data_IF_600899298169
#
_entry.id   IF_600899298169
#
_cell.length_a   1.000
_cell.length_b   1.000
_cell.length_c   1.000
_cell.angle_alpha   90.00
_cell.angle_beta   90.00
_cell.angle_gamma   90.00
#
_symmetry.space_group_name_H-M   'P 1'
#
loop_
_entity.id
_entity.type
_entity.pdbx_description
1 polymer ?
#
# COMPACT_ATOMS: atom_id res chain seq x y z
N UNK A 1 -2.37 -5.54 -31.20
CA UNK A 1 -3.59 -5.85 -29.91
C UNK A 1 -4.84 -6.58 -30.37
N UNK A 2 -4.47 -6.85 -31.90
CA UNK A 2 -5.77 -7.58 -32.65
C UNK A 2 -5.87 -8.89 -32.19
N UNK A 3 -4.66 -10.08 -31.56
CA UNK A 3 -4.21 -11.38 -31.46
C UNK A 3 -4.95 -11.77 -30.46
N UNK A 4 -5.16 -11.27 -28.92
CA UNK A 4 -5.50 -11.40 -27.91
C UNK A 4 -6.93 -11.40 -28.06
N UNK A 5 -7.56 -10.27 -28.45
CA UNK A 5 -8.96 -10.26 -28.92
C UNK A 5 -9.76 -11.61 -29.17
N UNK A 6 -8.77 -12.17 -30.52
CA UNK A 6 -9.30 -13.52 -31.26
C UNK A 6 -9.66 -14.47 -30.11
N UNK A 7 -8.19 -14.26 -29.06
CA UNK A 7 -7.95 -15.71 -28.25
C UNK A 7 -8.88 -15.37 -27.18
N UNK A 8 -9.39 -14.23 -26.69
CA UNK A 8 -10.57 -14.28 -25.68
C UNK A 8 -11.60 -14.32 -26.56
N UNK A 9 -12.37 -14.18 -27.52
CA UNK A 9 -13.48 -14.68 -28.27
C UNK A 9 -13.10 -16.02 -28.34
N UNK A 10 -12.35 -16.73 -28.64
CA UNK A 10 -12.07 -18.51 -29.36
C UNK A 10 -12.12 -19.23 -27.21
N UNK A 11 -11.71 -18.40 -26.18
CA UNK A 11 -11.56 -18.93 -25.34
C UNK A 11 -12.85 -18.79 -24.43
N UNK A 12 -13.76 -17.46 -24.41
CA UNK A 12 -14.79 -17.29 -23.63
C UNK A 12 -16.51 -18.42 -24.44
N UNK A 13 -15.94 -19.13 -25.57
CA UNK A 13 -16.52 -20.29 -25.98
C UNK A 13 -16.48 -21.91 -25.44
N UNK A 14 -16.10 -21.70 -24.22
CA UNK A 14 -15.54 -22.88 -23.42
C UNK A 14 -15.76 -22.05 -22.08
N UNK A 15 -17.20 -22.68 -21.71
CA UNK A 15 -17.99 -22.54 -20.71
C UNK A 15 -17.06 -23.27 -19.23
N UNK A 16 -16.14 -23.66 -19.37
CA UNK A 16 -15.00 -24.12 -18.45
C UNK A 16 -14.34 -22.74 -17.41
N UNK A 17 -15.02 -23.08 -16.26
CA UNK A 17 -14.89 -21.97 -15.43
C UNK A 17 -13.39 -21.76 -14.83
N UNK A 18 -12.47 -22.49 -15.04
CA UNK A 18 -10.62 -22.55 -14.49
C UNK A 18 -10.24 -21.72 -16.12
N UNK A 19 -10.87 -21.47 -16.84
CA UNK A 19 -10.52 -21.57 -18.41
C UNK A 19 -10.81 -19.96 -18.25
N UNK A 20 -12.17 -19.45 -17.74
CA UNK A 20 -12.67 -18.28 -17.30
C UNK A 20 -11.55 -17.15 -15.96
N UNK A 21 -11.34 -17.96 -15.16
CA UNK A 21 -10.24 -17.74 -14.24
C UNK A 21 -9.20 -16.97 -14.52
N UNK A 22 -8.39 -18.14 -15.29
CA UNK A 22 -7.45 -18.30 -16.19
C UNK A 22 -6.67 -16.62 -16.61
N UNK A 23 -7.99 -16.48 -17.91
CA UNK A 23 -8.07 -14.66 -18.30
C UNK A 23 -8.00 -13.75 -17.47
N UNK A 24 -8.88 -13.82 -16.84
CA UNK A 24 -9.23 -12.74 -15.77
C UNK A 24 -7.70 -12.59 -15.43
N UNK A 25 -7.52 -13.26 -14.56
CA UNK A 25 -5.90 -13.44 -14.17
C UNK A 25 -5.01 -13.24 -14.74
N UNK A 26 -4.82 -13.42 -15.70
CA UNK A 26 -4.39 -12.48 -17.47
C UNK A 26 -4.10 -11.07 -17.40
N UNK A 27 -5.35 -10.81 -17.88
CA UNK A 27 -6.15 -9.50 -18.01
C UNK A 27 -5.72 -8.93 -16.61
N UNK A 28 -5.92 -9.21 -15.73
CA UNK A 28 -5.36 -8.14 -14.37
C UNK A 28 -3.88 -8.38 -14.05
N UNK A 29 -2.57 -9.23 -15.08
CA UNK A 29 -1.54 -9.28 -15.00
C UNK A 29 -0.98 -8.29 -15.82
N UNK A 30 -1.68 -7.91 -17.32
CA UNK A 30 -0.81 -6.72 -18.04
C UNK A 30 -2.02 -5.69 -18.07
N UNK A 31 -2.87 -4.95 -17.16
CA UNK A 31 -3.19 -3.71 -16.86
C UNK A 31 -1.92 -2.93 -16.94
N UNK A 32 -2.11 -1.39 -17.43
CA UNK A 32 -0.97 -0.92 -17.78
C UNK A 32 -0.96 -0.19 -16.23
N UNK A 33 0.40 0.02 -15.72
CA UNK A 33 0.20 0.71 -14.21
C UNK A 33 0.09 2.03 -14.40
N UNK A 34 -0.24 2.98 -13.51
CA UNK A 34 -0.67 4.45 -13.74
C UNK A 34 0.03 5.03 -12.35
N UNK A 35 1.18 5.59 -12.30
CA UNK A 35 1.51 6.13 -10.79
C UNK A 35 1.31 7.58 -10.45
N UNK A 36 0.40 7.87 -9.28
CA UNK A 36 -0.22 9.14 -9.24
C UNK A 36 0.77 9.69 -7.79
N UNK A 37 1.71 10.91 -8.25
CA UNK A 37 2.14 11.73 -6.56
C UNK A 37 1.18 12.41 -6.69
N UNK A 38 0.72 12.60 -5.16
CA UNK A 38 0.04 13.61 -4.42
C UNK A 38 1.37 14.50 -4.00
N UNK A 39 1.21 15.85 -4.53
CA UNK A 39 2.22 16.90 -3.76
C UNK A 39 1.86 18.33 -3.19
N UNK A 40 2.47 18.71 -2.30
CA UNK A 40 1.60 20.11 -1.57
C UNK A 40 2.12 20.09 0.15
N UNK A 41 1.80 21.37 0.20
CA UNK A 41 2.68 22.05 1.27
C UNK A 41 2.01 21.27 2.44
N UNK A 42 2.45 21.46 3.82
CA UNK A 42 2.56 20.61 5.15
C UNK A 42 0.93 21.34 5.42
N UNK A 43 0.31 20.20 5.83
CA UNK A 43 -1.26 20.33 6.43
C UNK A 43 -2.01 20.78 5.12
N UNK A 44 -2.31 20.43 4.10
CA UNK A 44 -2.84 20.94 2.81
C UNK A 44 -3.67 19.97 2.57
N UNK A 45 -3.92 18.47 3.14
CA UNK A 45 -5.18 18.21 3.15
C UNK A 45 -4.71 16.89 2.34
N UNK A 46 -3.61 16.47 1.44
CA UNK A 46 -3.54 15.02 0.89
C UNK A 46 -3.66 14.02 1.54
N UNK A 47 -3.23 13.41 2.72
CA UNK A 47 -3.53 12.22 2.62
C UNK A 47 -5.29 12.05 3.13
N UNK A 48 -5.80 12.79 3.27
CA UNK A 48 -7.24 12.78 3.21
C UNK A 48 -7.98 12.90 1.92
N UNK A 49 -7.32 13.89 0.90
CA UNK A 49 -7.65 13.63 -0.38
C UNK A 49 -7.46 11.78 -1.17
N UNK A 50 -6.34 11.46 -0.60
CA UNK A 50 -6.34 10.33 -1.04
C UNK A 50 -6.98 9.34 -0.30
N UNK A 51 -7.57 9.32 0.68
CA UNK A 51 -7.95 8.34 1.28
C UNK A 51 -9.59 8.73 0.62
N UNK A 52 -9.82 10.34 0.35
CA UNK A 52 -11.40 9.61 -0.41
C UNK A 52 -11.63 9.75 -1.43
N UNK A 53 -9.92 9.48 -2.32
CA UNK A 53 -10.08 8.65 -3.61
C UNK A 53 -10.14 7.30 -3.59
N UNK A 54 -9.03 6.87 -2.44
CA UNK A 54 -9.31 5.05 -2.47
C UNK A 54 -10.64 4.70 -1.91
N UNK A 55 -11.42 5.63 -0.71
CA UNK A 55 -12.65 5.28 -0.86
C UNK A 55 -12.42 4.97 0.88
N UNK A 56 -11.13 4.85 1.59
CA UNK A 56 -10.92 4.11 2.65
C UNK A 56 -10.26 4.88 3.55
N UNK A 57 -10.47 5.22 5.14
CA UNK A 57 -9.76 6.40 5.78
C UNK A 57 -8.24 5.67 5.88
N UNK A 58 -6.93 5.38 5.46
CA UNK A 58 -5.94 4.40 5.99
C UNK A 58 -4.88 5.48 5.90
N UNK A 59 -4.69 6.69 5.49
CA UNK A 59 -3.90 7.93 5.82
C UNK A 59 -4.14 8.42 6.68
N UNK A 60 -3.15 8.89 7.78
CA UNK A 60 -3.74 9.87 8.87
C UNK A 60 -3.93 10.93 8.52
N UNK A 61 -4.98 11.71 8.58
CA UNK A 61 -5.26 12.97 8.22
C UNK A 61 -5.63 14.13 9.48
N UNK A 62 -4.72 13.37 10.69
CA UNK A 62 -4.49 14.43 11.71
C UNK A 62 -3.17 15.39 11.47
N UNK A 63 -3.24 16.89 12.18
CA UNK A 63 -2.53 17.77 12.22
C UNK A 63 -0.89 17.44 13.36
N UNK A 64 -0.99 16.68 13.71
CA UNK A 64 0.53 15.75 14.07
C UNK A 64 1.25 15.69 12.78
N UNK A 65 2.92 16.43 13.38
CA UNK A 65 3.59 16.20 12.41
C UNK A 65 3.56 14.46 11.80
N UNK A 66 2.64 14.21 11.19
CA UNK A 66 2.75 12.31 11.00
C UNK A 66 3.25 11.95 9.62
N UNK A 67 3.42 12.97 8.59
CA UNK A 67 4.43 12.54 7.66
C UNK A 67 5.64 12.53 7.18
N UNK A 68 6.32 11.76 8.15
CA UNK A 68 7.75 11.77 7.98
C UNK A 68 8.38 10.43 6.84
N UNK A 69 6.90 9.24 7.18
CA UNK A 69 7.55 8.25 5.73
C UNK A 69 6.80 8.79 4.35
N UNK A 70 7.21 8.28 3.60
CA UNK A 70 6.60 8.36 2.04
C UNK A 70 5.38 6.85 2.19
N UNK A 71 4.31 6.82 1.92
CA UNK A 71 3.47 5.96 1.74
C UNK A 71 3.21 5.88 0.04
N UNK A 72 3.37 4.10 -0.51
CA UNK A 72 3.08 3.67 -1.64
C UNK A 72 1.85 3.26 -1.53
N UNK A 73 0.38 3.47 -1.58
CA UNK A 73 -0.30 2.63 -1.82
C UNK A 73 -1.29 2.36 -3.21
N UNK A 74 -1.29 0.77 -3.16
CA UNK A 74 -1.41 0.16 -4.00
C UNK A 74 -2.79 -0.39 -4.26
N UNK A 75 -3.63 -0.69 -5.22
CA UNK A 75 -4.87 -1.53 -5.38
C UNK A 75 -4.76 -3.17 -5.13
N UNK A 76 -5.39 -3.96 -4.30
CA UNK A 76 -5.18 -4.93 -3.94
C UNK A 76 -6.54 -5.57 -3.58
N UNK A 77 -6.92 -6.69 -3.89
CA UNK A 77 -7.80 -7.66 -3.29
C UNK A 77 -7.62 -7.62 -1.87
N UNK A 78 -6.45 -7.43 -1.37
CA UNK A 78 -6.41 -7.99 0.08
C UNK A 78 -5.38 -6.51 0.91
N UNK A 79 -5.67 -6.52 1.88
CA UNK A 79 -5.20 -5.71 3.20
C UNK A 79 -4.21 -6.23 3.36
N UNK A 80 -2.85 -5.35 3.88
CA UNK A 80 -1.50 -5.11 3.73
C UNK A 80 -0.75 -4.04 4.32
N UNK A 81 -0.03 -3.91 5.29
CA UNK A 81 1.19 -3.12 4.73
C UNK A 81 3.04 -3.54 4.72
N UNK A 82 3.51 -3.19 4.07
CA UNK A 82 4.68 -3.82 4.42
C UNK A 82 6.04 -2.60 4.24
N UNK A 83 7.23 -2.92 5.43
CA UNK A 83 7.92 -1.87 5.73
C UNK A 83 9.52 -2.70 5.65
N UNK A 84 10.43 -2.10 5.55
CA UNK A 84 11.81 -2.49 6.43
C UNK A 84 12.17 -1.92 7.80
N UNK A 85 12.11 -2.55 8.48
CA UNK A 85 12.73 -2.40 10.14
C UNK A 85 13.84 -3.17 10.07
N UNK A 86 14.85 -2.32 10.93
CA UNK A 86 16.61 -2.80 10.73
C UNK A 86 17.34 -3.73 9.72
N UNK A 87 16.97 -3.54 8.66
CA UNK A 87 17.21 -4.28 7.68
C UNK A 87 16.43 -5.34 7.27
N UNK A 88 15.56 -5.43 7.62
CA UNK A 88 14.61 -6.86 7.39
C UNK A 88 13.32 -6.31 6.64
N UNK A 89 12.93 -7.25 5.82
CA UNK A 89 11.46 -6.64 5.18
C UNK A 89 10.47 -7.22 5.64
N UNK A 90 9.45 -6.50 6.33
CA UNK A 90 8.05 -7.07 7.48
C UNK A 90 7.05 -6.89 6.55
N UNK A 91 6.23 -7.94 6.12
CA UNK A 91 5.24 -7.98 6.11
C UNK A 91 3.82 -8.67 6.73
N UNK A 92 2.74 -7.21 6.94
CA UNK A 92 1.58 -7.84 7.79
C UNK A 92 0.56 -7.69 6.93
N UNK A 93 -0.32 -8.62 7.07
CA UNK A 93 -1.39 -8.80 6.56
C UNK A 93 -2.41 -9.27 7.12
N UNK A 94 -4.06 -7.99 7.08
CA UNK A 94 -4.80 -8.52 7.88
C UNK A 94 -6.21 -8.96 6.74
N UNK A 95 -6.29 -10.46 7.49
CA UNK A 95 -7.23 -10.81 6.85
C UNK A 95 -8.49 -11.35 7.95
N UNK A 96 -9.42 -12.63 7.69
CA UNK A 96 -9.55 -12.99 9.24
C UNK A 96 -9.01 -13.01 10.75
N UNK A 97 -7.60 -13.26 10.70
CA UNK A 97 -6.36 -13.04 11.47
C UNK A 97 -5.53 -12.04 11.11
N UNK A 98 -4.91 -11.67 12.02
CA UNK A 98 -3.67 -10.77 11.77
C UNK A 98 -2.50 -11.45 11.55
N UNK A 99 -1.98 -11.34 10.28
CA UNK A 99 -0.22 -12.71 9.94
C UNK A 99 0.68 -11.79 10.00
N UNK A 100 1.85 -11.98 10.67
CA UNK A 100 3.32 -11.21 10.47
C UNK A 100 4.23 -11.91 9.87
N UNK A 101 5.00 -11.42 8.68
CA UNK A 101 6.17 -12.14 8.49
C UNK A 101 7.17 -11.39 8.83
N UNK A 102 8.71 -11.86 8.45
CA UNK A 102 9.83 -11.42 8.55
C UNK A 102 10.18 -10.75 9.75
N UNK A 103 9.30 -11.09 11.40
CA UNK A 103 9.50 -10.92 12.36
C UNK A 103 10.66 -12.36 12.67
N UNK A 104 11.63 -12.58 13.06
CA UNK A 104 12.30 -13.88 13.35
C UNK A 104 11.97 -14.01 15.55
N UNK A 105 11.99 -12.94 15.91
CA UNK A 105 11.67 -12.95 17.64
C UNK A 105 10.31 -13.14 17.44
N UNK A 106 9.94 -14.41 17.94
CA UNK A 106 8.82 -14.52 18.90
C UNK A 106 7.84 -13.72 19.64
N UNK A 107 9.02 -13.29 20.25
CA UNK A 107 7.99 -12.19 21.94
C UNK A 107 7.66 -11.04 21.00
N UNK A 108 8.77 -10.47 20.20
CA UNK A 108 8.09 -9.14 19.16
C UNK A 108 7.14 -9.29 18.88
N UNK A 109 7.54 -10.71 17.81
CA UNK A 109 6.14 -10.75 16.73
C UNK A 109 4.49 -10.89 17.23
N UNK A 110 4.48 -11.46 18.65
CA UNK A 110 3.30 -11.54 19.41
C UNK A 110 3.01 -10.25 19.91
N UNK A 111 4.12 -9.25 20.48
CA UNK A 111 3.91 -8.13 21.06
C UNK A 111 2.98 -7.10 19.83
N UNK A 112 3.82 -7.46 18.71
CA UNK A 112 3.07 -6.32 17.68
C UNK A 112 1.78 -6.96 17.33
N UNK A 113 1.34 -8.48 16.75
CA UNK A 113 -0.17 -9.00 17.13
C UNK A 113 -0.98 -8.06 17.75
N UNK A 114 -0.65 -8.57 18.97
CA UNK A 114 -1.44 -7.57 20.04
C UNK A 114 -1.90 -6.31 20.00
N UNK A 115 -0.52 -5.53 19.47
CA UNK A 115 -1.07 -4.13 19.74
C UNK A 115 -2.10 -3.55 18.11
N UNK A 116 -2.04 -4.80 16.94
CA UNK A 116 -2.64 -4.26 15.96
C UNK A 116 -3.64 -4.90 15.38
N UNK A 117 -3.85 -6.13 16.44
CA UNK A 117 -5.19 -6.97 15.94
C UNK A 117 -6.68 -5.93 16.28
N UNK A 118 -7.33 -6.72 15.44
CA UNK A 118 -8.42 -6.11 15.00
C UNK A 118 -10.00 -6.88 15.36
N UNK A 119 -11.07 -6.67 15.38
CA UNK A 119 -12.20 -6.54 15.25
C UNK A 119 -13.24 -6.65 14.17
N UNK A 120 -13.28 -7.02 13.13
CA UNK A 120 -13.90 -7.01 11.88
C UNK A 120 -13.14 -5.95 10.72
N UNK A 121 -12.74 -4.63 11.33
CA UNK A 121 -12.32 -4.08 10.42
C UNK A 121 -11.02 -4.05 9.95
N UNK A 122 -10.15 -4.18 9.11
CA UNK A 122 -8.75 -4.52 8.91
C UNK A 122 -8.54 -3.00 8.78
N UNK A 123 -8.97 -2.24 8.17
CA UNK A 123 -8.55 -0.37 8.57
C UNK A 123 -7.95 -0.16 10.09
N UNK A 124 -8.72 -0.30 10.34
CA UNK A 124 -8.29 -0.01 12.01
C UNK A 124 -7.50 -0.50 12.79
N UNK A 125 -7.14 -1.71 12.38
CA UNK A 125 -5.29 -2.61 12.46
C UNK A 125 -4.39 -1.64 12.02
N UNK A 126 -4.92 -1.47 10.25
CA UNK A 126 -3.86 -1.02 10.03
C UNK A 126 -3.36 0.60 10.26
N UNK A 127 -4.59 1.37 10.98
CA UNK A 127 -4.06 2.47 11.07
C UNK A 127 -3.45 2.81 12.22
N UNK A 128 -3.64 1.70 13.30
CA UNK A 128 -2.86 1.44 14.87
C UNK A 128 -1.38 1.37 13.96
N UNK A 129 -0.94 0.35 12.98
CA UNK A 129 0.63 0.44 12.70
C UNK A 129 0.98 1.36 12.69
N UNK A 130 0.25 1.82 11.36
CA UNK A 130 0.76 3.35 10.49
C UNK A 130 1.23 4.27 11.65
N UNK A 131 0.17 4.17 12.99
CA UNK A 131 1.06 5.52 13.51
C UNK A 131 1.86 4.78 14.73
N UNK A 132 1.66 3.54 14.61
CA UNK A 132 3.22 3.27 15.36
C UNK A 132 4.61 3.53 14.28
N UNK A 133 4.48 3.08 13.33
CA UNK A 133 5.30 3.03 12.47
C UNK A 133 5.59 4.46 11.63
N UNK A 134 4.75 5.70 12.28
CA UNK A 134 5.28 6.89 12.35
C UNK A 134 5.75 7.24 13.48
N UNK A 135 6.02 6.90 14.63
CA UNK A 135 6.10 7.22 15.70
C UNK A 135 7.42 6.63 15.66
N UNK A 136 8.42 5.73 15.02
CA UNK A 136 9.00 4.70 15.83
C UNK A 136 9.08 4.03 16.70
N UNK A 137 7.68 3.64 17.00
CA UNK A 137 7.38 2.93 18.37
C UNK A 137 6.88 1.85 18.60
N UNK A 138 7.50 1.03 17.40
CA UNK A 138 6.95 -0.94 17.19
C UNK A 138 6.84 -1.86 18.46
N UNK A 139 7.75 -1.32 19.20
CA UNK A 139 8.39 -2.50 20.87
C UNK A 139 8.64 -1.58 21.75
N UNK A 140 8.26 -1.66 23.08
CA UNK A 140 8.55 -1.18 23.85
C UNK A 140 10.02 -1.34 24.33
N UNK A 141 10.77 -0.21 24.57
CA UNK A 141 11.83 -0.09 25.05
C UNK A 141 13.39 -0.35 24.29
N UNK A 142 12.77 -0.35 22.28
CA UNK A 142 13.95 -1.02 21.57
C UNK A 142 13.60 -0.07 20.61
N UNK A 143 14.79 0.92 20.39
CA UNK A 143 14.62 1.95 18.99
C UNK A 143 15.05 1.08 17.91
N UNK A 144 13.67 0.98 16.95
CA UNK A 144 14.39 0.13 15.73
C UNK A 144 14.17 1.29 14.71
N UNK A 145 14.77 0.73 13.71
CA UNK A 145 15.07 1.79 12.39
C UNK A 145 13.78 1.28 11.22
N UNK A 146 12.87 2.20 11.14
CA UNK A 146 12.03 1.97 10.48
C UNK A 146 12.50 2.68 8.92
N UNK A 147 12.13 2.17 7.91
CA UNK A 147 12.27 2.02 6.50
C UNK A 147 11.79 3.63 5.70
N UNK A 148 11.83 4.65 5.13
CA UNK A 148 11.21 5.55 4.34
C UNK A 148 10.18 5.58 3.91
N UNK A 149 9.99 4.31 2.98
CA UNK A 149 8.76 3.92 2.47
C UNK A 149 7.92 2.95 2.89
N UNK A 150 7.08 2.99 3.01
CA UNK A 150 5.84 2.29 3.76
C UNK A 150 4.84 1.64 2.58
N UNK A 151 4.84 0.39 2.13
CA UNK A 151 4.00 -0.31 1.28
C UNK A 151 2.30 -0.02 1.65
N UNK A 152 1.47 0.14 0.96
CA UNK A 152 0.01 -0.41 1.70
C UNK A 152 -0.59 -0.66 0.38
N UNK A 153 -1.21 -2.14 0.22
CA UNK A 153 -2.31 -2.83 -0.52
C UNK A 153 -3.82 -2.87 0.42
N UNK A 154 -4.38 -2.34 -0.13
CA UNK A 154 -6.26 -2.01 -0.13
C UNK A 154 -6.77 -2.18 -1.08
N UNK A 155 -7.92 -2.65 -0.73
CA UNK A 155 -9.38 -2.87 -1.97
C UNK A 155 -9.24 -1.45 -1.78
N UNK A 156 -9.68 -0.85 -2.95
CA UNK A 156 -10.63 0.56 -3.87
C UNK A 156 -11.41 0.58 -3.63
N UNK A 157 -12.25 0.62 -2.55
CA UNK A 157 -13.75 0.61 -2.08
C UNK A 157 -14.57 1.71 -2.83
N UNK A 158 -15.22 1.86 -3.36
CA UNK A 158 -15.56 2.90 -4.03
C UNK A 158 -15.16 3.65 -4.81
N UNK A 159 -13.54 3.41 -5.14
CA UNK A 159 -13.05 4.59 -5.98
C UNK A 159 -13.69 5.21 -6.84
N UNK A 160 -13.16 6.42 -7.06
CA UNK A 160 -13.38 7.53 -8.67
C UNK A 160 -12.67 7.02 -9.45
N UNK A 161 -11.46 6.28 -9.39
CA UNK A 161 -10.57 5.58 -10.10
C UNK A 161 -11.08 4.44 -10.94
N UNK A 162 -10.44 4.30 -12.56
CA UNK A 162 -10.73 3.46 -13.13
C UNK A 162 -10.30 1.90 -13.41
N UNK A 163 -10.10 1.46 -11.87
CA UNK A 163 -9.15 0.76 -11.30
C UNK A 163 -9.37 -0.99 -11.87
N UNK A 164 -10.57 -0.84 -12.89
CA UNK A 164 -10.63 -2.10 -13.94
C UNK A 164 -9.73 -2.15 -14.95
N UNK A 165 -9.39 -0.87 -15.57
CA UNK A 165 -8.53 -0.69 -16.65
C UNK A 165 -7.43 -0.35 -16.17
N UNK A 166 -6.52 0.04 -15.46
CA UNK A 166 -5.26 0.54 -14.84
C UNK A 166 -5.15 -0.10 -13.21
N UNK A 167 -3.81 -0.41 -13.01
CA UNK A 167 -3.57 -0.58 -12.08
C UNK A 167 -3.11 0.79 -10.77
N UNK A 168 -3.62 1.19 -10.33
CA UNK A 168 -3.40 2.22 -9.84
C UNK A 168 -1.93 2.59 -8.79
N UNK A 169 -0.59 3.08 -8.61
CA UNK A 169 0.04 3.32 -7.59
C UNK A 169 -0.27 5.03 -6.81
N UNK A 170 -0.65 4.74 -5.73
CA UNK A 170 -0.41 6.47 -5.57
C UNK A 170 0.52 6.68 -4.30
N UNK A 171 1.20 7.54 -4.68
CA UNK A 171 1.89 8.26 -3.74
C UNK A 171 1.74 9.47 -2.87
N UNK A 172 1.93 9.25 -1.37
CA UNK A 172 1.46 10.40 -0.34
C UNK A 172 3.00 10.11 0.25
N UNK A 173 3.26 11.92 0.42
CA UNK A 173 4.68 12.45 0.58
C UNK A 173 4.28 13.52 1.93
N UNK A 174 5.69 13.09 2.62
CA UNK A 174 5.56 14.46 3.81
C UNK A 174 5.38 15.63 3.10
N UNK A 175 4.99 16.69 3.87
CA UNK A 175 4.83 18.33 3.86
C UNK A 175 6.11 18.84 3.52
N UNK A 176 6.27 19.85 2.66
CA UNK A 176 7.36 20.13 2.67
C UNK A 176 7.75 21.50 3.44
N UNK A 177 8.40 20.81 4.55
CA UNK A 177 9.74 21.68 5.32
C UNK A 177 10.96 21.38 4.68
N UNK A 178 11.73 22.44 4.32
CA UNK A 178 12.85 23.11 3.81
C UNK A 178 13.78 22.21 3.79
N UNK A 179 13.92 21.26 4.71
CA UNK A 179 15.25 19.91 4.95
C UNK A 179 15.11 18.48 4.29
N UNK A 180 13.72 18.32 4.13
CA UNK A 180 13.70 16.82 4.50
C UNK A 180 13.26 16.29 2.50
N UNK A 181 13.03 17.31 1.95
CA UNK A 181 12.76 17.27 0.74
C UNK A 181 13.11 16.60 -0.77
N UNK A 182 14.42 16.63 -0.22
CA UNK A 182 15.42 15.75 -1.35
C UNK A 182 15.42 14.25 -1.15
N UNK A 183 15.73 13.51 -0.20
CA UNK A 183 15.48 12.22 -0.07
C UNK A 183 14.06 11.81 -0.48
N UNK A 184 13.00 11.97 -0.04
CA UNK A 184 12.04 11.60 -0.03
C UNK A 184 11.74 11.87 -2.11
N UNK A 185 11.89 13.32 -2.39
CA UNK A 185 11.99 13.02 -4.37
C UNK A 185 12.73 11.68 -4.60
N UNK A 186 13.94 11.68 -4.06
CA UNK A 186 14.81 10.47 -4.75
C UNK A 186 14.41 9.11 -4.45
N UNK A 187 13.63 8.85 -3.35
CA UNK A 187 12.55 7.64 -3.34
C UNK A 187 11.32 7.31 -4.39
N UNK A 188 11.14 8.73 -4.43
CA UNK A 188 10.07 9.28 -5.58
C UNK A 188 10.23 8.58 -6.75
N UNK A 189 11.39 8.99 -7.28
CA UNK A 189 12.02 8.65 -8.31
C UNK A 189 12.54 7.64 -8.78
N UNK A 190 13.29 6.70 -7.88
CA UNK A 190 13.59 5.54 -7.86
C UNK A 190 12.51 4.41 -7.85
N UNK A 191 11.58 5.18 -7.33
CA UNK A 191 10.47 4.04 -7.31
C UNK A 191 8.91 4.22 -8.52
N UNK A 192 9.78 5.39 -9.53
CA UNK A 192 8.61 5.62 -10.54
C UNK A 192 9.70 5.05 -11.75
N UNK A 193 10.80 4.88 -11.68
CA UNK A 193 12.16 4.49 -12.03
C UNK A 193 11.80 2.69 -12.89
N UNK A 194 11.65 2.38 -11.68
CA UNK A 194 11.77 0.86 -11.81
C UNK A 194 10.04 0.57 -12.40
N UNK A 195 9.07 1.64 -12.59
CA UNK A 195 8.31 0.81 -12.70
C UNK A 195 8.16 1.36 -14.48
N UNK A 196 8.99 1.65 -15.24
CA UNK A 196 9.12 2.78 -15.96
C UNK A 196 9.76 1.55 -17.17
N UNK A 197 10.60 0.61 -16.21
CA UNK A 197 11.86 -0.77 -16.96
C UNK A 197 10.87 -1.86 -17.45
N UNK A 198 9.40 -1.62 -17.64
CA UNK A 198 8.57 -2.97 -17.53
C UNK A 198 8.34 -3.07 -18.96
#
# INVERSE_FOLDING_TARGET
MDRFARIKTTLEKYEESSIVELIQKYEDTIKPSVSVCVLGLYSAGKSAFINSLIGEDILPSGSDPTTAKVFRINCSDSYSVSFELDDSFISVCYGDDVSVLGISDSVMQEELLSKISYNGNPVLGMNRLISMLNQEKLVDGEKHKVGELIDISVPFVRSSLPVGKFDFVIYDTPGSNSDTNKKHLEILESSLDSQTKG
#
